data_IF_038481048134
#
_entry.id   IF_038481048134
#
_cell.length_a   1.000
_cell.length_b   1.000
_cell.length_c   1.000
_cell.angle_alpha   90.00
_cell.angle_beta   90.00
_cell.angle_gamma   90.00
#
_symmetry.space_group_name_H-M   'P 1'
#
loop_
_entity.id
_entity.type
_entity.pdbx_description
1 polymer ?
#
# COMPACT_ATOMS: atom_id res chain seq x y z
N UNK A 1 40.06 7.33 8.16
CA UNK A 1 39.62 8.28 7.25
C UNK A 1 38.43 7.68 6.23
N UNK A 2 37.99 7.02 6.22
CA UNK A 2 36.74 6.46 5.34
C UNK A 2 35.28 5.69 5.11
N UNK A 3 34.96 6.11 6.25
CA UNK A 3 33.46 5.43 6.02
C UNK A 3 32.34 6.31 6.17
N UNK A 4 32.45 7.64 6.23
CA UNK A 4 31.08 8.02 6.62
C UNK A 4 30.96 8.71 4.76
N UNK A 5 31.17 8.57 4.02
CA UNK A 5 30.90 8.76 2.37
C UNK A 5 29.69 8.09 2.46
N UNK A 6 29.92 6.61 2.06
CA UNK A 6 28.93 5.27 1.18
C UNK A 6 27.15 5.95 2.22
N UNK A 7 27.37 6.16 3.23
CA UNK A 7 26.17 6.18 4.36
C UNK A 7 25.00 7.64 3.49
N UNK A 8 25.48 8.22 2.86
CA UNK A 8 24.93 9.51 2.58
C UNK A 8 24.36 9.66 1.04
N UNK A 9 24.99 8.88 0.08
CA UNK A 9 24.55 8.89 -1.25
C UNK A 9 23.44 7.72 -1.65
N UNK A 10 22.78 7.30 -0.52
CA UNK A 10 21.60 6.70 -0.51
C UNK A 10 20.54 7.10 -0.02
N UNK A 11 20.37 8.25 1.48
CA UNK A 11 19.55 8.74 1.76
C UNK A 11 18.50 9.92 0.98
N UNK A 12 19.47 10.09 -0.19
CA UNK A 12 18.31 11.01 -1.40
C UNK A 12 17.97 9.85 -2.44
N UNK A 13 18.14 8.87 -2.86
CA UNK A 13 17.91 7.89 -3.60
C UNK A 13 16.52 7.15 -3.01
N UNK A 14 16.40 6.77 -1.58
CA UNK A 14 15.27 6.32 -0.99
C UNK A 14 14.39 7.51 -1.04
N UNK A 15 14.46 8.53 -0.65
CA UNK A 15 13.79 9.44 -0.77
C UNK A 15 12.63 9.52 -2.10
N UNK A 16 13.26 9.48 -3.27
CA UNK A 16 12.59 9.75 -4.71
C UNK A 16 12.24 8.54 -4.92
N UNK A 17 12.54 7.29 -4.93
CA UNK A 17 11.55 5.62 -4.87
C UNK A 17 10.86 5.81 -3.94
N UNK A 18 10.79 6.40 -2.79
CA UNK A 18 9.35 6.19 -2.17
C UNK A 18 8.45 7.48 -2.56
N UNK A 19 8.94 8.48 -3.42
CA UNK A 19 8.08 9.39 -3.94
C UNK A 19 7.47 8.63 -5.20
N UNK A 20 8.04 8.44 -5.99
CA UNK A 20 7.75 7.82 -7.35
C UNK A 20 6.44 6.38 -6.85
N UNK A 21 6.87 5.59 -5.99
CA UNK A 21 5.61 4.44 -5.38
C UNK A 21 4.32 5.10 -5.11
N UNK A 22 4.38 6.27 -4.14
CA UNK A 22 3.25 6.71 -3.43
C UNK A 22 2.54 7.47 -5.19
N UNK A 23 3.22 8.37 -5.90
CA UNK A 23 2.54 8.43 -7.28
C UNK A 23 1.76 7.46 -7.70
N UNK A 24 2.77 6.27 -7.93
CA UNK A 24 1.98 5.05 -8.77
C UNK A 24 0.65 4.79 -8.43
N UNK A 25 0.64 4.35 -6.63
CA UNK A 25 -0.24 4.38 -5.81
C UNK A 25 -1.21 5.08 -5.87
N UNK A 26 -1.34 6.33 -6.06
CA UNK A 26 -2.40 7.50 -6.13
C UNK A 26 -2.72 7.42 -7.63
N UNK A 27 -2.14 7.21 -8.86
CA UNK A 27 -3.07 6.94 -10.25
C UNK A 27 -3.35 5.61 -9.97
N UNK A 28 -3.31 4.82 -9.66
CA UNK A 28 -4.17 3.29 -9.78
C UNK A 28 -5.06 3.10 -9.04
N UNK A 29 -4.88 3.68 -7.67
CA UNK A 29 -6.32 4.17 -6.83
C UNK A 29 -7.06 5.32 -7.25
N UNK A 30 -6.83 6.33 -8.11
CA UNK A 30 -7.77 7.13 -9.16
C UNK A 30 -8.52 6.22 -10.16
N UNK A 31 -7.34 5.49 -11.49
CA UNK A 31 -8.16 4.40 -12.30
C UNK A 31 -9.05 3.60 -11.69
N UNK A 32 -8.81 2.54 -10.51
CA UNK A 32 -9.60 1.86 -9.89
C UNK A 32 -10.91 2.35 -9.33
N UNK A 33 -11.33 3.81 -8.79
CA UNK A 33 -11.75 4.55 -8.55
C UNK A 33 -13.52 4.80 -9.68
N UNK A 34 -12.25 5.55 -10.99
CA UNK A 34 -12.92 6.19 -12.12
C UNK A 34 -13.59 4.39 -12.63
N UNK A 35 -13.05 3.35 -12.53
CA UNK A 35 -13.54 2.18 -13.28
C UNK A 35 -15.03 1.50 -12.11
N UNK A 36 -14.63 1.12 -11.07
CA UNK A 36 -15.89 1.20 -10.17
C UNK A 36 -17.16 1.99 -10.31
N UNK A 37 -17.21 3.62 -10.18
CA UNK A 37 -17.85 4.66 -10.74
C UNK A 37 -18.28 4.29 -12.05
N UNK A 38 -17.98 3.81 -12.92
CA UNK A 38 -18.61 3.48 -14.27
C UNK A 38 -19.30 2.11 -13.88
N UNK A 39 -18.75 1.23 -13.23
CA UNK A 39 -19.47 -0.21 -13.12
C UNK A 39 -20.53 0.03 -12.42
N UNK A 40 -20.88 0.87 -10.90
CA UNK A 40 -21.92 1.69 -10.22
C UNK A 40 -22.61 2.24 -10.93
N UNK A 41 -22.23 2.68 -12.17
CA UNK A 41 -23.24 3.60 -12.96
C UNK A 41 -24.08 2.81 -13.62
N UNK A 42 -23.47 1.63 -14.69
CA UNK A 42 -24.10 0.25 -15.45
C UNK A 42 -24.99 -0.17 -14.39
N UNK A 43 -24.84 -0.39 -13.47
CA UNK A 43 -25.51 -1.52 -12.35
C UNK A 43 -27.01 -1.20 -11.87
N UNK A 44 -26.94 0.04 -12.30
CA UNK A 44 -28.41 0.16 -11.73
C UNK A 44 -30.03 -0.28 -11.64
N UNK A 45 -29.69 -1.31 -12.23
CA UNK A 45 -30.90 -2.50 -12.19
C UNK A 45 -30.74 -3.81 -12.19
N UNK A 46 -29.87 -4.12 -11.46
CA UNK A 46 -29.71 -5.38 -10.87
C UNK A 46 -28.69 -5.91 -9.21
N UNK A 47 -29.70 -5.93 -8.40
CA UNK A 47 -29.61 -6.34 -6.78
C UNK A 47 -28.64 -6.79 -6.35
N UNK A 48 -27.54 -7.10 -7.21
CA UNK A 48 -27.04 -8.37 -6.70
C UNK A 48 -25.25 -7.57 -6.87
N UNK A 49 -24.97 -8.17 -5.30
CA UNK A 49 -23.87 -8.16 -4.97
C UNK A 49 -21.87 -7.08 -5.34
N UNK A 50 -22.21 -7.06 -6.76
CA UNK A 50 -21.18 -6.09 -7.57
C UNK A 50 -21.49 -4.78 -6.96
N UNK A 51 -22.69 -3.65 -6.37
CA UNK A 51 -22.72 -2.67 -6.66
C UNK A 51 -22.19 -2.33 -5.03
N UNK A 52 -22.37 -3.66 -4.23
CA UNK A 52 -21.95 -3.51 -2.86
C UNK A 52 -20.68 -3.13 -2.57
N UNK A 53 -19.56 -4.26 -3.14
CA UNK A 53 -18.21 -4.64 -3.93
C UNK A 53 -17.73 -3.15 -4.37
N UNK A 54 -18.89 -2.49 -5.24
CA UNK A 54 -18.38 -1.04 -5.82
C UNK A 54 -18.15 0.07 -4.60
N UNK A 55 -19.35 -0.06 -4.08
CA UNK A 55 -19.39 1.47 -3.39
C UNK A 55 -18.27 1.18 -2.25
N UNK A 56 -17.86 0.14 -1.94
CA UNK A 56 -17.07 -0.51 -0.64
C UNK A 56 -15.34 -0.01 -1.04
N UNK A 57 -14.90 -0.36 -2.61
CA UNK A 57 -13.97 -0.13 -3.30
C UNK A 57 -13.83 1.76 -3.84
N UNK A 58 -15.03 2.28 -3.69
CA UNK A 58 -15.29 4.11 -4.19
C UNK A 58 -14.40 4.52 -2.47
N UNK A 59 -14.72 3.48 -1.19
CA UNK A 59 -14.39 3.76 -0.11
C UNK A 59 -12.80 3.77 -0.22
N UNK A 60 -12.53 2.98 -0.44
CA UNK A 60 -11.42 2.07 -0.10
C UNK A 60 -10.52 2.98 -0.75
N UNK A 61 -10.65 3.62 -1.92
CA UNK A 61 -9.70 4.55 -3.05
C UNK A 61 -9.69 5.84 -2.33
N UNK A 62 -11.13 6.01 -2.27
CA UNK A 62 -10.92 7.93 -1.21
C UNK A 62 -10.25 7.83 -0.02
N UNK A 63 -10.50 6.43 0.47
CA UNK A 63 -9.44 6.84 1.77
C UNK A 63 -7.65 6.63 1.29
N UNK A 64 -7.28 6.06 0.04
CA UNK A 64 -6.12 5.97 -0.25
C UNK A 64 -5.48 7.48 -1.04
N UNK A 65 -6.07 7.75 -1.46
CA UNK A 65 -6.18 9.46 -2.13
C UNK A 65 -6.14 10.55 -1.13
N UNK A 66 -6.90 10.14 0.25
CA UNK A 66 -6.52 11.15 1.47
C UNK A 66 -5.19 10.47 2.39
N UNK A 67 -4.80 9.69 2.47
CA UNK A 67 -3.96 9.15 2.69
C UNK A 67 -2.28 9.32 1.94
N UNK A 68 -2.69 9.27 0.62
CA UNK A 68 -1.23 9.82 0.17
C UNK A 68 -1.48 11.54 -0.42
N UNK A 69 -2.56 12.38 0.29
CA UNK A 69 -2.97 13.73 0.31
C UNK A 69 -1.87 13.96 1.72
N UNK A 70 -2.39 13.41 2.81
CA UNK A 70 -1.73 13.69 4.00
C UNK A 70 -0.07 13.20 3.82
N UNK A 71 0.40 12.18 3.08
CA UNK A 71 1.73 12.08 3.02
C UNK A 71 2.59 13.13 2.52
N UNK A 72 1.95 13.85 1.58
CA UNK A 72 2.37 15.65 1.60
C UNK A 72 2.35 16.48 1.99
N UNK A 73 1.49 16.54 3.41
CA UNK A 73 1.58 17.29 4.23
C UNK A 73 2.03 17.46 5.46
N UNK A 74 1.94 16.10 6.10
CA UNK A 74 2.47 15.79 7.28
C UNK A 74 3.39 15.31 7.87
N UNK A 75 4.67 15.73 8.00
CA UNK A 75 5.69 15.20 8.26
C UNK A 75 5.85 14.79 10.26
N UNK A 76 4.51 13.59 10.04
CA UNK A 76 4.15 13.46 11.49
C UNK A 76 5.17 12.06 11.51
N UNK A 77 5.42 11.87 12.73
CA UNK A 77 6.32 10.62 13.04
C UNK A 77 6.16 9.08 12.55
N UNK A 78 7.17 8.44 11.91
CA UNK A 78 7.58 7.40 11.08
C UNK A 78 6.28 6.06 11.73
N UNK A 79 5.93 5.59 12.76
CA UNK A 79 5.23 5.14 13.28
C UNK A 79 4.26 4.84 12.75
N UNK A 80 3.29 6.30 12.45
CA UNK A 80 2.10 6.41 11.93
C UNK A 80 1.70 5.71 10.52
N UNK A 81 2.47 6.43 10.06
CA UNK A 81 2.98 5.61 8.73
C UNK A 81 2.76 4.34 8.58
N UNK A 82 3.69 3.65 9.14
CA UNK A 82 3.45 2.39 9.22
C UNK A 82 1.87 1.72 9.05
N UNK A 83 1.18 2.43 10.26
CA UNK A 83 0.03 1.55 10.76
C UNK A 83 -0.67 2.21 9.28
N UNK A 84 -1.03 3.23 8.74
CA UNK A 84 -1.73 3.67 7.70
C UNK A 84 -1.25 2.91 6.62
N UNK A 85 -0.50 2.42 6.10
CA UNK A 85 0.21 1.19 4.88
C UNK A 85 0.01 0.51 5.33
N UNK A 86 -0.13 -0.32 6.76
CA UNK A 86 -0.35 -1.31 6.40
C UNK A 86 -1.72 -1.33 6.68
N UNK A 87 -2.78 -0.71 6.91
CA UNK A 87 -4.20 -0.44 7.02
C UNK A 87 -4.41 -0.47 5.45
N UNK A 88 -3.84 -0.06 4.82
CA UNK A 88 -4.50 0.70 3.07
C UNK A 88 -4.13 -0.97 2.44
N UNK A 89 -2.96 -1.40 2.86
CA UNK A 89 -2.86 -2.86 2.22
C UNK A 89 -3.86 -3.74 2.74
N UNK A 90 -4.33 -4.26 3.96
CA UNK A 90 -5.77 -4.73 4.68
C UNK A 90 -6.70 -4.41 3.65
N UNK A 91 -7.41 -3.54 3.27
CA UNK A 91 -8.34 -2.82 3.22
C UNK A 91 -7.97 -3.50 1.22
N UNK A 92 -7.28 -2.94 0.20
CA UNK A 92 -6.99 -3.58 -1.02
C UNK A 92 -7.08 -4.82 -0.84
N UNK A 93 -6.64 -5.50 0.01
CA UNK A 93 -6.50 -7.35 0.14
C UNK A 93 -7.88 -7.70 0.36
N UNK A 94 -8.59 -7.01 1.40
CA UNK A 94 -10.08 -7.60 1.07
C UNK A 94 -10.65 -6.76 0.16
N UNK A 95 -10.11 -6.18 -0.53
CA UNK A 95 -11.17 -5.76 -1.74
C UNK A 95 -10.68 -6.59 -2.87
N UNK A 96 -9.43 -6.70 -2.92
CA UNK A 96 -9.40 -8.20 -3.59
C UNK A 96 -9.72 -9.60 -3.68
N UNK A 97 -9.90 -9.88 -2.56
CA UNK A 97 -10.47 -11.40 -2.17
C UNK A 97 -11.69 -11.32 -2.10
N UNK A 98 -12.69 -10.06 -1.68
CA UNK A 98 -14.22 -10.32 -2.42
C UNK A 98 -14.25 -10.01 -3.91
N UNK A 99 -13.99 -9.39 -4.69
CA UNK A 99 -13.63 -9.49 -6.01
C UNK A 99 -13.14 -10.37 -6.87
N UNK A 100 -11.98 -11.67 -5.84
CA UNK A 100 -11.85 -12.52 -6.82
C UNK A 100 -12.94 -14.13 -6.69
N UNK A 101 -13.51 -13.63 -5.26
CA UNK A 101 -14.51 -14.92 -5.37
C UNK A 101 -15.91 -14.29 -5.90
N UNK A 102 -16.35 -13.57 -6.03
CA UNK A 102 -17.30 -12.64 -7.27
C UNK A 102 -16.92 -13.00 -8.48
N UNK A 103 -16.22 -12.94 -9.19
CA UNK A 103 -15.24 -13.22 -10.21
C UNK A 103 -15.30 -14.57 -10.59
N UNK A 104 -14.94 -15.81 -10.15
CA UNK A 104 -14.89 -16.66 -9.74
C UNK A 104 -16.21 -17.51 -9.79
N UNK A 105 -17.18 -16.88 -8.95
CA UNK A 105 -18.63 -17.16 -8.73
C UNK A 105 -19.34 -17.11 -10.31
N UNK A 106 -19.17 -15.79 -10.88
CA UNK A 106 -19.71 -15.40 -12.21
C UNK A 106 -19.14 -16.29 -13.15
N UNK A 107 -17.76 -16.62 -13.27
CA UNK A 107 -17.13 -17.44 -13.90
C UNK A 107 -17.80 -19.41 -14.03
N UNK A 108 -18.19 -19.25 -12.38
CA UNK A 108 -18.75 -20.86 -12.72
C UNK A 108 -19.88 -20.90 -13.39
N UNK A 109 -21.23 -19.76 -12.80
CA UNK A 109 -22.27 -19.80 -13.81
C UNK A 109 -22.43 -19.64 -15.15
N UNK A 110 -21.44 -18.74 -15.62
CA UNK A 110 -21.27 -18.68 -17.27
C UNK A 110 -20.98 -20.48 -17.75
N UNK A 111 -20.09 -20.93 -17.15
CA UNK A 111 -19.47 -22.12 -17.79
C UNK A 111 -20.48 -23.25 -17.56
N UNK A 112 -21.62 -23.19 -17.05
CA UNK A 112 -22.34 -23.87 -16.87
C UNK A 112 -23.83 -23.59 -17.27
N UNK A 113 -23.51 -22.40 -18.60
CA UNK A 113 -24.12 -22.04 -19.20
C UNK A 113 -26.10 -21.36 -18.43
N UNK A 114 -25.74 -21.11 -17.60
CA UNK A 114 -26.95 -20.08 -16.26
C UNK A 114 -26.85 -18.83 -16.36
N UNK A 115 -26.07 -18.45 -17.43
CA UNK A 115 -25.74 -16.72 -17.48
C UNK A 115 -26.61 -16.18 -17.57
N UNK A 116 -27.95 -16.38 -18.11
CA UNK A 116 -28.56 -15.45 -19.43
C UNK A 116 -29.54 -14.52 -18.54
N UNK A 117 -28.92 -14.16 -17.41
CA UNK A 117 -29.26 -12.49 -16.68
C UNK A 117 -28.02 -12.04 -15.81
N UNK A 118 -26.51 -12.77 -16.47
CA UNK A 118 -25.40 -12.15 -16.02
C UNK A 118 -24.65 -11.56 -16.83
N UNK A 119 -23.89 -10.41 -16.60
CA UNK A 119 -22.93 -9.24 -16.83
C UNK A 119 -22.33 -10.10 -18.46
N UNK A 120 -22.42 -9.76 -19.43
CA UNK A 120 -22.04 -9.10 -21.15
C UNK A 120 -20.36 -9.56 -21.18
N UNK A 121 -20.15 -10.17 -21.98
CA UNK A 121 -18.74 -10.66 -21.88
C UNK A 121 -17.26 -9.62 -22.05
N UNK A 122 -18.62 -8.29 -22.20
CA UNK A 122 -17.28 -7.23 -22.26
C UNK A 122 -17.47 -6.34 -20.94
N UNK A 123 -18.16 -6.90 -19.57
CA UNK A 123 -18.42 -6.40 -18.66
C UNK A 123 -17.62 -7.69 -17.20
N UNK A 124 -17.38 -8.51 -18.29
CA UNK A 124 -16.49 -9.54 -17.24
C UNK A 124 -14.99 -9.32 -17.49
N UNK A 125 -14.76 -9.05 -18.75
CA UNK A 125 -13.45 -8.68 -19.34
C UNK A 125 -12.66 -7.37 -18.17
N UNK A 126 -14.29 -6.22 -17.70
CA UNK A 126 -13.47 -5.02 -17.34
C UNK A 126 -13.81 -5.51 -15.87
N UNK A 127 -14.34 -6.77 -15.32
CA UNK A 127 -14.05 -7.14 -13.64
C UNK A 127 -12.95 -7.74 -13.80
N UNK A 128 -12.73 -8.85 -14.72
CA UNK A 128 -11.21 -9.10 -14.59
C UNK A 128 -9.97 -8.24 -14.49
N UNK A 129 -9.99 -7.06 -15.26
CA UNK A 129 -9.10 -5.82 -15.41
C UNK A 129 -8.76 -5.52 -13.61
N UNK A 130 -10.20 -5.41 -13.17
CA UNK A 130 -10.10 -4.27 -12.44
C UNK A 130 -9.70 -5.66 -10.98
N UNK A 131 -10.16 -6.89 -10.94
CA UNK A 131 -9.10 -7.31 -10.11
C UNK A 131 -8.00 -7.77 -10.14
N UNK A 132 -7.14 -7.84 -10.87
CA UNK A 132 -5.56 -7.59 -11.12
C UNK A 132 -4.93 -6.23 -11.07
N UNK A 133 -5.86 -5.20 -11.11
CA UNK A 133 -5.57 -3.65 -10.58
C UNK A 133 -5.77 -3.60 -9.15
N UNK A 134 -6.81 -4.27 -8.59
CA UNK A 134 -6.94 -4.38 -7.33
C UNK A 134 -5.54 -5.77 -6.44
N UNK A 135 -5.55 -6.85 -7.29
CA UNK A 135 -3.77 -6.97 -7.08
C UNK A 135 -2.43 -6.34 -6.84
N UNK A 136 -2.69 -5.56 -7.92
CA UNK A 136 -1.36 -4.71 -8.26
C UNK A 136 -0.93 -3.91 -7.49
N UNK A 137 -2.33 -3.14 -6.73
CA UNK A 137 -2.24 -2.28 -5.55
C UNK A 137 -1.67 -2.68 -4.37
N UNK A 138 -2.08 -3.79 -3.87
CA UNK A 138 -2.00 -4.35 -2.82
C UNK A 138 -0.72 -4.81 -2.09
N UNK A 139 -0.05 -5.29 -3.37
CA UNK A 139 0.94 -5.65 -3.72
C UNK A 139 2.11 -4.66 -3.34
N UNK A 140 1.80 -3.28 -4.06
CA UNK A 140 2.22 -1.91 -3.89
C UNK A 140 2.00 -1.33 -2.68
N UNK A 141 1.15 -1.27 -1.57
CA UNK A 141 1.05 -1.13 -0.28
C UNK A 141 1.49 -1.86 0.62
N UNK A 142 2.12 -3.55 0.06
CA UNK A 142 2.86 -4.20 0.78
C UNK A 142 4.26 -3.66 1.05
N UNK A 143 4.62 -3.34 -0.17
CA UNK A 143 6.08 -3.23 -0.78
C UNK A 143 6.24 -2.18 0.43
N UNK A 144 5.07 -0.59 0.23
CA UNK A 144 5.67 0.46 1.31
C UNK A 144 5.90 0.44 2.52
N UNK A 145 4.71 -0.55 3.07
CA UNK A 145 5.07 -1.29 4.65
C UNK A 145 6.15 -1.92 4.86
N UNK A 146 6.04 -2.64 4.31
CA UNK A 146 7.96 -3.63 4.40
C UNK A 146 8.91 -2.18 4.82
N UNK A 147 8.85 -1.35 3.88
CA UNK A 147 9.71 -0.24 3.75
C UNK A 147 10.10 0.37 4.77
N UNK A 148 8.35 0.88 5.29
CA UNK A 148 8.38 1.54 6.79
C UNK A 148 9.33 0.89 7.60
N UNK A 149 8.65 -0.63 7.73
CA UNK A 149 8.89 -1.35 9.01
C UNK A 149 10.80 -1.54 8.78
N UNK A 150 11.41 -1.62 7.81
CA UNK A 150 12.38 -1.64 7.08
C UNK A 150 13.80 0.01 8.09
N UNK A 151 12.98 0.81 7.74
CA UNK A 151 13.03 2.36 8.32
C UNK A 151 13.02 2.52 9.28
N UNK A 152 12.37 1.85 10.43
CA UNK A 152 12.38 2.30 11.59
C UNK A 152 13.45 1.27 12.32
N UNK A 153 13.57 -0.15 11.84
CA UNK A 153 14.42 -0.89 11.83
C UNK A 153 15.63 -0.50 11.81
N UNK A 154 16.17 0.41 10.88
CA UNK A 154 17.16 0.86 10.87
C UNK A 154 17.54 2.15 11.49
N UNK A 155 16.80 3.07 11.57
CA UNK A 155 16.35 3.99 12.52
C UNK A 155 16.84 3.44 14.20
N UNK A 156 16.51 2.83 14.68
CA UNK A 156 16.61 1.83 16.11
C UNK A 156 17.93 1.45 16.05
N UNK A 157 18.47 0.57 14.84
CA UNK A 157 20.13 0.24 15.15
C UNK A 157 20.80 1.35 15.03
N UNK A 158 20.59 2.85 14.47
CA UNK A 158 21.44 3.81 14.42
C UNK A 158 21.24 4.12 15.99
N UNK A 159 20.40 4.72 16.54
CA UNK A 159 20.10 4.89 17.89
C UNK A 159 21.08 4.13 18.44
N UNK A 160 20.97 2.76 18.78
CA UNK A 160 21.79 2.03 19.43
C UNK A 160 23.29 2.30 19.76
N UNK A 161 23.45 1.90 18.08
CA UNK A 161 24.93 2.28 17.74
C UNK A 161 25.63 3.52 18.33
N UNK A 162 24.72 4.61 18.28
CA UNK A 162 24.95 5.79 18.84
C UNK A 162 25.10 6.33 20.07
N UNK A 163 24.42 5.27 20.90
CA UNK A 163 24.62 5.27 23.01
C UNK A 163 25.66 4.59 22.76
N UNK A 164 26.08 3.15 22.21
CA UNK A 164 27.46 2.44 22.20
C UNK A 164 28.69 3.63 21.80
N UNK A 165 28.81 3.92 21.06
CA UNK A 165 29.97 4.95 20.43
C UNK A 165 29.72 6.19 22.15
N UNK A 166 28.71 6.76 22.23
CA UNK A 166 28.94 7.70 22.86
C UNK A 166 29.20 6.93 24.71
N UNK A 167 29.45 5.79 24.85
CA UNK A 167 29.69 5.02 26.06
C UNK A 167 31.31 5.14 26.33
N UNK A 168 31.92 4.72 24.95
CA UNK A 168 33.42 4.38 25.12
C UNK A 168 34.16 4.99 25.45
N UNK A 169 34.32 6.58 25.02
CA UNK A 169 35.49 7.27 25.40
C UNK A 169 34.92 7.67 27.15
N UNK A 170 33.78 7.25 27.69
CA UNK A 170 33.58 7.13 29.29
C UNK A 170 34.23 6.37 29.91
N UNK A 171 34.29 5.05 29.55
CA UNK A 171 35.08 4.02 29.64
C UNK A 171 36.58 4.03 29.82
N UNK A 172 37.09 4.10 28.56
CA UNK A 172 38.69 4.81 28.68
C UNK A 172 39.34 6.04 29.63
N UNK A 173 38.21 6.74 29.69
CA UNK A 173 38.92 8.00 31.03
C UNK A 173 38.80 7.42 32.02
N UNK A 174 37.80 6.30 32.72
CA UNK A 174 37.93 5.85 33.65
C UNK A 174 38.98 5.41 34.33
N UNK A 175 39.78 4.09 33.23
CA UNK A 175 40.51 3.21 32.77
C UNK A 175 42.12 4.10 33.10
N UNK A 176 42.08 5.27 33.03
CA UNK A 176 43.54 6.01 33.06
C UNK A 176 43.36 6.55 34.79
N UNK A 177 42.45 7.13 35.14
CA UNK A 177 42.07 7.38 36.71
C UNK A 177 42.30 6.19 37.66
N UNK A 178 42.23 5.15 37.42
CA UNK A 178 42.30 4.26 38.58
C UNK A 178 43.77 3.30 38.33
N UNK A 179 44.78 3.76 37.53
CA UNK A 179 45.86 3.64 37.69
C UNK A 179 47.25 4.94 38.31
#
# INVERSE_FOLDING_TARGET
>A
MSTNQFSNTSQPLRLRVLTGLRCIQLILAIAIASLYGTLLASEKSTETSISKISIFAEVVAVLSVATCALSFFMTIGSIAWCICDGSAFVLWTTLFGTSFTTMRYIGRVRSEGRASGYLNDSEFAKLQTVVYMNFFISFLWLGTTIQGILSLYLAKKRAHNMEEAKKRPDLEAREVFDD
#
